data_IF_262156143603
#
_entry.id   IF_262156143603
#
_cell.length_a   1.000
_cell.length_b   1.000
_cell.length_c   1.000
_cell.angle_alpha   90.00
_cell.angle_beta   90.00
_cell.angle_gamma   90.00
#
_symmetry.space_group_name_H-M   'P 1'
#
loop_
_entity.id
_entity.type
_entity.pdbx_description
1 polymer ?
#
# COMPACT_ATOMS: atom_id res chain seq x y z
N UNK A 1 52.36 12.39 -43.92
CA UNK A 1 50.73 12.90 -43.90
C UNK A 1 50.33 11.81 -42.69
N UNK A 2 50.23 12.36 -41.39
CA UNK A 2 49.52 11.47 -40.24
C UNK A 2 48.54 12.78 -40.63
N UNK A 3 47.03 12.58 -40.20
CA UNK A 3 45.85 13.12 -40.24
C UNK A 3 45.33 12.64 -39.19
N UNK A 4 45.52 13.32 -37.51
CA UNK A 4 45.59 12.89 -35.86
C UNK A 4 43.91 12.66 -35.95
N UNK A 5 43.57 11.21 -35.02
CA UNK A 5 42.18 10.96 -35.07
C UNK A 5 42.18 11.98 -33.39
N UNK A 6 41.12 12.73 -33.86
CA UNK A 6 40.15 13.47 -32.66
C UNK A 6 39.44 12.79 -32.12
N UNK A 7 39.45 11.85 -31.17
CA UNK A 7 39.29 11.53 -30.17
C UNK A 7 38.19 12.64 -29.49
N UNK A 8 37.18 12.22 -28.55
CA UNK A 8 35.80 12.74 -27.69
C UNK A 8 35.46 14.25 -28.20
N UNK A 9 34.00 14.72 -27.62
CA UNK A 9 33.62 14.15 -26.78
C UNK A 9 32.32 14.18 -27.46
N UNK A 10 31.82 13.05 -26.67
CA UNK A 10 30.50 12.63 -26.50
C UNK A 10 30.06 12.44 -24.95
N UNK A 11 29.29 13.79 -24.35
CA UNK A 11 29.30 13.79 -23.04
C UNK A 11 28.40 15.35 -22.91
N UNK A 12 27.14 15.41 -23.27
CA UNK A 12 26.66 16.87 -23.37
C UNK A 12 25.03 16.62 -23.19
N UNK A 13 24.52 15.98 -22.42
CA UNK A 13 23.35 15.93 -21.80
C UNK A 13 22.88 14.82 -20.81
N UNK A 14 23.91 15.17 -19.72
CA UNK A 14 22.81 14.69 -18.40
C UNK A 14 22.61 15.62 -17.51
N UNK A 15 21.07 15.51 -17.39
CA UNK A 15 20.66 16.74 -17.06
C UNK A 15 20.81 16.72 -15.24
N UNK A 16 21.11 17.87 -15.27
CA UNK A 16 21.95 18.84 -14.14
C UNK A 16 21.65 18.42 -12.31
N UNK A 17 22.26 17.10 -12.54
CA UNK A 17 22.36 17.04 -10.72
C UNK A 17 23.56 17.21 -10.33
N UNK A 18 23.39 18.96 -9.91
CA UNK A 18 24.54 19.35 -9.02
C UNK A 18 24.36 19.03 -7.17
N UNK A 19 23.33 18.79 -7.08
CA UNK A 19 23.19 18.42 -5.63
C UNK A 19 23.77 17.15 -5.21
N UNK A 20 24.95 17.07 -4.25
CA UNK A 20 25.23 16.07 -3.52
C UNK A 20 24.91 14.78 -3.08
N UNK A 21 23.09 14.90 -2.54
CA UNK A 21 22.55 14.40 -2.22
C UNK A 21 21.97 13.35 -3.13
N UNK A 22 22.22 13.41 -4.61
CA UNK A 22 21.99 12.83 -5.89
C UNK A 22 22.50 11.21 -5.27
N UNK A 23 24.10 11.31 -5.01
CA UNK A 23 24.90 10.28 -5.24
C UNK A 23 24.79 9.78 -4.00
N UNK A 24 24.14 9.96 -2.93
CA UNK A 24 23.93 9.19 -1.54
C UNK A 24 22.43 8.57 -2.22
N UNK A 25 21.36 9.21 -3.19
CA UNK A 25 20.37 8.73 -3.31
C UNK A 25 20.45 7.24 -4.22
N UNK A 26 21.87 7.44 -5.22
CA UNK A 26 22.02 6.34 -6.35
C UNK A 26 23.02 5.27 -5.38
N UNK A 27 23.85 5.43 -4.49
CA UNK A 27 24.34 4.35 -3.43
C UNK A 27 23.62 3.92 -2.77
N UNK A 28 22.13 3.94 -2.39
CA UNK A 28 21.19 2.87 -1.91
C UNK A 28 20.99 1.70 -2.45
N UNK A 29 20.66 0.45 -2.10
CA UNK A 29 20.86 -0.82 -2.56
C UNK A 29 19.03 -0.70 -2.97
N UNK A 30 18.01 0.02 -2.75
CA UNK A 30 16.91 0.64 -3.18
C UNK A 30 17.04 0.75 -4.66
N UNK A 31 17.79 2.04 -4.73
CA UNK A 31 18.40 2.42 -6.17
C UNK A 31 19.15 1.28 -7.14
N UNK A 32 19.77 0.78 -6.56
CA UNK A 32 20.58 -0.45 -7.40
C UNK A 32 19.73 -1.28 -7.71
N UNK A 33 18.60 -1.75 -7.33
CA UNK A 33 17.33 -2.54 -7.20
C UNK A 33 16.50 -1.95 -8.02
N UNK A 34 16.46 -1.06 -8.07
CA UNK A 34 15.52 -0.09 -8.45
C UNK A 34 15.46 1.37 -9.50
N UNK A 35 16.55 1.26 -10.31
CA UNK A 35 17.06 2.06 -11.12
C UNK A 35 16.46 3.17 -11.41
N UNK A 36 16.43 4.36 -11.37
CA UNK A 36 15.63 5.38 -11.36
C UNK A 36 16.34 6.68 -12.82
N UNK A 37 15.77 6.88 -13.49
CA UNK A 37 15.96 8.40 -14.38
C UNK A 37 14.96 9.03 -14.78
N UNK A 38 14.15 9.46 -13.96
CA UNK A 38 13.29 10.14 -14.30
C UNK A 38 13.37 11.65 -14.80
N UNK A 39 12.31 11.82 -15.20
CA UNK A 39 12.04 13.44 -16.53
C UNK A 39 12.10 14.27 -15.94
N UNK A 40 12.21 15.01 -15.26
CA UNK A 40 12.16 16.31 -14.06
C UNK A 40 11.50 17.73 -15.09
N UNK A 41 11.66 17.37 -16.60
CA UNK A 41 11.99 18.29 -17.15
C UNK A 41 10.30 18.50 -18.10
N UNK A 42 9.72 18.16 -17.31
CA UNK A 42 7.90 18.38 -18.01
C UNK A 42 7.31 20.00 -18.15
N UNK A 43 6.69 20.19 -18.97
CA UNK A 43 6.41 21.40 -19.20
C UNK A 43 6.23 22.10 -18.40
N UNK A 44 5.29 22.07 -17.16
CA UNK A 44 5.08 22.45 -15.77
C UNK A 44 6.28 22.96 -15.12
N UNK A 45 7.37 22.47 -14.98
CA UNK A 45 8.93 22.66 -14.28
C UNK A 45 9.58 23.51 -14.95
N UNK A 46 9.35 23.56 -16.48
CA UNK A 46 10.47 24.74 -16.66
C UNK A 46 10.06 26.07 -16.22
N UNK A 47 8.89 26.59 -15.66
CA UNK A 47 8.72 28.13 -15.04
C UNK A 47 9.57 27.81 -13.71
N UNK A 48 9.59 26.98 -12.93
CA UNK A 48 10.05 26.88 -11.60
C UNK A 48 12.14 27.17 -11.62
N UNK A 49 12.42 27.82 -10.96
CA UNK A 49 13.68 27.54 -11.08
C UNK A 49 14.72 26.55 -10.76
N UNK A 50 15.75 26.35 -11.13
CA UNK A 50 16.90 25.27 -11.21
C UNK A 50 17.29 24.68 -10.40
N UNK A 51 17.57 25.15 -9.07
CA UNK A 51 18.22 24.97 -8.18
C UNK A 51 16.57 24.44 -7.14
N UNK A 52 14.91 25.09 -7.15
CA UNK A 52 14.02 24.66 -6.54
C UNK A 52 13.71 23.17 -7.03
N UNK A 53 13.40 23.34 -8.79
CA UNK A 53 13.44 21.38 -9.38
C UNK A 53 14.25 20.74 -8.98
N UNK A 54 15.42 21.20 -8.82
CA UNK A 54 16.03 19.83 -8.35
C UNK A 54 16.32 19.19 -7.05
N UNK A 55 15.94 20.67 -6.41
CA UNK A 55 15.19 20.09 -5.06
C UNK A 55 13.65 19.13 -4.96
N UNK A 56 12.99 19.31 -5.42
CA UNK A 56 11.66 18.85 -5.72
C UNK A 56 11.77 17.50 -6.07
N UNK A 57 12.85 17.39 -7.35
CA UNK A 57 13.17 16.14 -7.90
C UNK A 57 13.73 15.36 -6.75
N UNK A 58 14.62 15.84 -6.02
CA UNK A 58 15.17 14.98 -5.05
C UNK A 58 14.65 14.62 -3.89
N UNK A 59 13.29 15.23 -3.31
CA UNK A 59 12.49 14.95 -2.83
C UNK A 59 11.74 13.55 -3.26
N UNK A 60 11.04 13.70 -4.80
CA UNK A 60 10.07 13.13 -4.77
C UNK A 60 10.84 11.18 -5.48
N UNK A 61 12.16 11.71 -5.54
CA UNK A 61 12.98 10.26 -5.65
C UNK A 61 13.33 9.63 -4.01
N UNK A 62 13.46 10.61 -3.36
CA UNK A 62 13.51 10.15 -1.98
C UNK A 62 12.36 9.71 -1.51
N UNK A 63 11.15 9.76 -1.61
CA UNK A 63 9.63 9.24 -1.28
C UNK A 63 9.77 7.83 -2.32
N UNK A 64 10.19 7.99 -3.43
CA UNK A 64 9.89 6.33 -3.85
C UNK A 64 11.13 5.28 -3.56
N UNK A 65 11.86 5.82 -2.41
CA UNK A 65 13.10 5.10 -2.06
C UNK A 65 12.63 4.38 -0.65
N UNK A 66 12.04 5.50 -0.32
CA UNK A 66 11.44 5.25 1.04
C UNK A 66 10.17 4.02 0.79
N UNK A 67 9.33 3.84 -0.29
CA UNK A 67 8.16 2.84 -0.41
C UNK A 67 9.13 1.84 -1.31
N UNK A 68 10.09 1.67 -1.53
CA UNK A 68 10.62 -0.12 -2.00
C UNK A 68 11.23 -0.48 -1.34
N UNK A 69 12.15 0.66 -0.15
CA UNK A 69 12.66 0.14 0.91
C UNK A 69 11.46 -0.63 1.84
N UNK A 70 10.64 0.26 2.44
CA UNK A 70 9.81 -0.10 2.38
C UNK A 70 8.96 -2.18 2.19
N UNK A 71 8.25 -1.66 1.00
CA UNK A 71 8.25 -3.05 0.50
C UNK A 71 9.21 -4.36 1.01
N UNK A 72 10.41 -4.05 0.63
CA UNK A 72 11.51 -4.92 0.69
C UNK A 72 11.65 -5.51 1.85
N UNK A 73 11.98 -4.70 3.07
CA UNK A 73 11.56 -4.81 4.46
C UNK A 73 10.70 -5.64 4.78
N UNK A 74 9.80 -5.11 4.74
CA UNK A 74 7.94 -5.47 4.93
C UNK A 74 7.37 -6.08 4.79
N UNK A 75 7.39 -5.92 2.96
CA UNK A 75 6.73 -6.75 2.30
C UNK A 75 5.16 -7.48 2.86
N UNK A 76 4.73 -8.55 3.46
CA UNK A 76 3.40 -9.08 3.75
C UNK A 76 2.89 -8.11 4.92
N UNK A 77 3.97 -7.95 5.79
CA UNK A 77 3.85 -6.80 7.49
C UNK A 77 2.99 -5.38 7.33
N UNK A 78 2.89 -5.19 5.97
CA UNK A 78 2.27 -4.06 5.31
C UNK A 78 1.03 -3.96 5.67
N UNK A 79 0.33 -2.61 6.08
CA UNK A 79 -0.88 -2.69 6.20
C UNK A 79 -1.86 -2.62 4.91
N UNK A 80 -2.46 -3.24 4.39
CA UNK A 80 -3.79 -2.73 3.56
C UNK A 80 -3.82 -1.33 3.16
N UNK A 81 -3.98 -0.76 3.61
CA UNK A 81 -4.72 0.88 3.73
C UNK A 81 -3.06 1.60 3.75
N UNK A 82 -1.89 0.71 4.05
CA UNK A 82 -0.09 1.80 3.71
C UNK A 82 -0.15 1.47 2.04
N UNK A 83 -0.52 0.39 1.87
CA UNK A 83 0.04 -0.11 0.46
C UNK A 83 -1.25 0.15 -0.78
N UNK A 84 -2.36 0.70 -0.58
CA UNK A 84 -3.06 1.44 -1.23
C UNK A 84 -2.48 2.97 -1.61
N UNK A 85 -2.12 3.58 -0.44
CA UNK A 85 -1.56 4.79 -0.21
C UNK A 85 -0.24 4.89 -0.74
N UNK A 86 0.61 3.85 -1.07
CA UNK A 86 1.64 3.80 -1.58
C UNK A 86 1.68 3.62 -3.29
N UNK A 87 0.49 2.43 -3.58
CA UNK A 87 0.29 2.24 -4.78
C UNK A 87 -0.18 3.72 -5.53
N UNK A 88 -1.03 4.69 -4.89
CA UNK A 88 -1.47 5.62 -5.63
C UNK A 88 -0.24 6.83 -5.59
N UNK A 89 0.33 6.79 -5.17
CA UNK A 89 1.27 8.04 -4.61
C UNK A 89 2.61 7.24 -6.05
N UNK A 90 2.81 5.75 -6.32
CA UNK A 90 3.65 5.35 -7.38
C UNK A 90 2.77 5.61 -8.78
N UNK A 91 1.96 5.37 -8.68
CA UNK A 91 1.10 5.80 -10.42
C UNK A 91 0.90 7.58 -10.17
N UNK A 92 1.32 8.24 -9.12
CA UNK A 92 1.37 9.71 -9.41
C UNK A 92 2.65 9.94 -9.60
N UNK A 93 3.70 9.12 -9.57
CA UNK A 93 5.26 9.62 -9.90
C UNK A 93 5.22 8.92 -11.17
N UNK A 94 4.84 7.96 -11.09
CA UNK A 94 5.18 7.93 -13.18
C UNK A 94 4.41 8.50 -13.92
N UNK A 95 2.86 8.88 -13.73
CA UNK A 95 2.52 9.98 -15.00
C UNK A 95 2.57 11.31 -14.81
N UNK A 96 3.41 11.97 -13.47
CA UNK A 96 3.52 13.39 -13.68
C UNK A 96 5.02 13.56 -13.72
N UNK A 97 6.00 12.48 -13.05
CA UNK A 97 7.59 12.51 -13.08
C UNK A 97 8.35 11.80 -13.97
N UNK A 98 7.06 10.82 -14.34
CA UNK A 98 8.24 9.76 -15.55
C UNK A 98 9.19 8.98 -14.94
N UNK A 99 8.69 8.49 -13.60
CA UNK A 99 9.02 7.34 -12.88
C UNK A 99 8.72 6.10 -13.51
N UNK A 100 9.81 5.43 -13.32
CA UNK A 100 9.43 3.66 -13.53
C UNK A 100 9.24 2.63 -12.41
N UNK A 101 7.77 2.76 -12.14
CA UNK A 101 6.97 2.41 -11.07
C UNK A 101 6.66 1.00 -11.24
N UNK A 102 6.88 0.23 -12.77
CA UNK A 102 5.94 -0.75 -13.28
C UNK A 102 6.68 -2.06 -12.26
N UNK A 103 7.57 -1.98 -12.00
CA UNK A 103 7.77 -3.37 -10.54
C UNK A 103 7.44 -3.19 -8.98
N UNK A 104 7.50 -2.18 -8.82
CA UNK A 104 7.10 -1.49 -7.27
C UNK A 104 5.52 -1.84 -7.41
N UNK A 105 5.01 -1.36 -8.27
CA UNK A 105 3.50 -1.68 -8.31
C UNK A 105 3.03 -3.11 -8.44
N UNK A 106 3.91 -3.79 -9.10
CA UNK A 106 3.79 -5.00 -9.20
C UNK A 106 3.45 -5.86 -8.38
N UNK A 107 5.11 -5.55 -7.06
CA UNK A 107 5.02 -6.21 -5.82
C UNK A 107 4.14 -5.98 -4.87
N UNK A 108 3.40 -4.43 -4.94
CA UNK A 108 2.16 -4.24 -3.79
C UNK A 108 1.21 -5.04 -4.68
N UNK A 109 0.77 -5.29 -6.07
CA UNK A 109 -0.30 -6.38 -6.20
C UNK A 109 0.01 -7.56 -5.74
N UNK A 110 0.97 -7.86 -5.96
CA UNK A 110 1.67 -9.62 -5.53
C UNK A 110 1.48 -9.52 -4.12
N UNK A 111 1.57 -8.96 -3.02
CA UNK A 111 1.30 -8.67 -1.20
C UNK A 111 0.08 -8.35 -1.55
N UNK A 112 -0.83 -7.79 -2.23
CA UNK A 112 -2.59 -7.70 -1.91
C UNK A 112 -2.93 -8.77 -2.09
N UNK A 113 -2.66 -9.49 -3.32
CA UNK A 113 -2.90 -10.82 -3.88
C UNK A 113 -2.85 -12.16 -2.72
N UNK A 114 -1.73 -11.77 -1.80
CA UNK A 114 -1.43 -13.00 -0.90
C UNK A 114 -2.55 -12.52 0.38
N UNK A 115 -2.67 -11.50 0.22
CA UNK A 115 -3.46 -11.25 1.74
C UNK A 115 -4.88 -11.89 1.36
N UNK A 116 -5.31 -11.23 0.12
CA UNK A 116 -6.69 -11.34 -0.46
C UNK A 116 -7.27 -12.97 0.01
N UNK A 117 -5.87 -13.86 -0.50
CA UNK A 117 -6.04 -15.49 -0.17
C UNK A 117 -6.16 -15.83 0.70
N UNK A 118 -5.35 -15.24 1.93
CA UNK A 118 -5.10 -14.89 3.23
C UNK A 118 -6.76 -15.14 4.10
N UNK A 119 -7.47 -14.00 3.50
CA UNK A 119 -8.48 -14.08 4.08
C UNK A 119 -9.73 -14.13 3.61
N UNK A 120 -9.76 -15.13 2.24
CA UNK A 120 -10.34 -15.83 1.46
C UNK A 120 -10.52 -17.08 2.55
N UNK A 121 -9.28 -17.43 2.44
CA UNK A 121 -9.07 -19.09 3.52
C UNK A 121 -9.68 -18.70 5.12
N UNK A 122 -9.64 -18.01 5.80
CA UNK A 122 -10.35 -17.81 6.80
C UNK A 122 -11.54 -17.15 7.02
N UNK A 123 -12.02 -16.41 5.91
CA UNK A 123 -13.79 -17.09 6.14
C UNK A 123 -14.13 -18.43 5.71
N UNK A 124 -13.70 -18.87 5.06
CA UNK A 124 -13.90 -20.50 4.71
C UNK A 124 -13.81 -21.53 5.99
N UNK A 125 -12.65 -21.39 7.08
CA UNK A 125 -12.78 -22.07 8.06
C UNK A 125 -13.42 -21.63 9.09
N UNK A 126 -14.35 -20.47 8.97
CA UNK A 126 -15.01 -19.81 9.79
C UNK A 126 -16.78 -20.22 9.55
N UNK A 127 -16.78 -20.25 8.41
CA UNK A 127 -17.90 -20.66 7.56
C UNK A 127 -18.61 -21.87 8.19
N UNK A 128 -18.14 -22.93 8.81
CA UNK A 128 -18.29 -24.17 8.70
C UNK A 128 -18.47 -24.49 10.30
N UNK A 129 -19.02 -23.83 11.21
CA UNK A 129 -19.08 -23.87 12.55
C UNK A 129 -20.32 -23.62 12.83
N UNK A 130 -21.76 -23.70 12.30
CA UNK A 130 -22.53 -23.51 12.62
C UNK A 130 -23.84 -24.22 12.03
N UNK A 131 -23.69 -25.15 12.19
CA UNK A 131 -24.58 -26.44 12.08
C UNK A 131 -24.16 -27.74 13.15
N UNK A 132 -24.95 -27.50 14.41
CA UNK A 132 -25.25 -28.67 15.23
C UNK A 132 -26.37 -28.12 15.81
N UNK A 133 -27.46 -27.79 15.57
CA UNK A 133 -28.78 -28.23 16.31
C UNK A 133 -28.36 -29.76 16.70
N UNK A 134 -28.33 -29.94 18.27
CA UNK A 134 -29.43 -31.54 18.68
C UNK A 134 -31.04 -31.09 18.94
N UNK A 135 -31.66 -31.29 17.72
CA UNK A 135 -33.23 -31.80 18.00
C UNK A 135 -33.14 -32.93 18.88
N UNK A 136 -34.31 -32.40 19.86
CA UNK A 136 -34.70 -33.79 20.83
C UNK A 136 -36.33 -32.97 21.09
N UNK A 137 -37.31 -34.05 20.49
CA UNK A 137 -38.18 -34.47 20.56
C UNK A 137 -38.84 -34.93 21.61
N UNK A 138 -40.16 -33.60 22.10
CA UNK A 138 -41.58 -33.68 22.42
C UNK A 138 -41.96 -35.25 23.59
N UNK A 139 -42.45 -35.10 24.69
CA UNK A 139 -43.49 -35.68 25.61
C UNK A 139 -44.14 -35.05 26.32
N UNK A 140 -45.65 -35.42 26.00
CA UNK A 140 -46.72 -34.33 26.53
C UNK A 140 -46.94 -35.77 27.99
N UNK A 141 -47.46 -35.00 29.08
CA UNK A 141 -48.05 -35.86 30.38
C UNK A 141 -49.04 -34.91 30.95
N UNK A 142 -50.60 -34.83 30.99
CA UNK A 142 -51.20 -34.65 31.95
C UNK A 142 -51.55 -34.07 33.06
N UNK A 143 -51.86 -32.96 33.62
CA UNK A 143 -52.99 -32.53 34.33
C UNK A 143 -52.91 -32.77 36.17
N UNK A 144 -53.07 -31.77 36.99
CA UNK A 144 -53.60 -32.26 38.05
C UNK A 144 -54.00 -30.37 38.61
N UNK A 145 -55.15 -30.40 38.91
CA UNK A 145 -56.19 -29.51 39.01
C UNK A 145 -56.00 -29.12 40.48
N UNK A 146 -55.68 -27.86 41.15
CA UNK A 146 -55.72 -27.64 42.40
C UNK A 146 -55.84 -26.18 42.83
N UNK A 147 -57.32 -25.78 43.14
CA UNK A 147 -57.73 -24.43 43.26
C UNK A 147 -57.37 -24.00 44.67
N UNK A 148 -57.05 -22.91 44.64
CA UNK A 148 -57.03 -22.32 46.15
C UNK A 148 -56.94 -20.52 46.40
N UNK A 149 -58.31 -19.56 46.62
CA UNK A 149 -58.24 -17.97 46.43
C UNK A 149 -57.88 -17.91 47.84
N UNK A 150 -57.25 -16.75 47.49
CA UNK A 150 -57.61 -15.67 48.37
C UNK A 150 -56.70 -14.57 48.23
N UNK A 151 -57.89 -13.46 47.99
CA UNK A 151 -57.69 -12.22 48.57
C UNK A 151 -55.91 -11.05 48.74
N UNK A 152 -55.96 -9.81 48.65
CA UNK A 152 -56.78 -8.31 48.68
C UNK A 152 -55.84 -7.22 48.45
N UNK A 153 -55.98 -6.34 47.70
CA UNK A 153 -56.16 -5.11 48.11
C UNK A 153 -54.62 -4.37 48.33
N UNK A 154 -54.11 -3.32 47.53
CA UNK A 154 -54.93 -2.34 47.16
C UNK A 154 -53.73 -0.92 46.73
N UNK A 155 -54.64 -0.02 45.97
CA UNK A 155 -53.60 1.37 46.01
C UNK A 155 -52.79 1.57 45.67
N UNK A 156 -52.74 2.30 44.42
CA UNK A 156 -52.47 3.96 43.70
C UNK A 156 -52.03 5.14 44.33
N UNK A 157 -51.19 5.61 43.16
CA UNK A 157 -50.85 6.38 43.34
C UNK A 157 -48.90 6.67 43.19
N UNK A 158 -48.04 7.09 42.80
CA UNK A 158 -48.35 8.37 42.25
C UNK A 158 -47.36 8.92 41.16
#
# INVERSE_FOLDING_TARGET
MAEDGSGSEGGGSEREKTLAEWKECESTEAFKRWPQRPHFNAPGFLQIPLVVRERFALALFQSFLDVVEELENQGKDIPRSRLDKQKEGLVALEMSYGFDSRGPLSKIEEILSVKDKEADLLEEQHGDKSSEEPETVNTTTLVRRGKKQSKKQGKKQL
#
